data_IF_366148594221
#
_entry.id   IF_366148594221
#
_cell.length_a   1.000
_cell.length_b   1.000
_cell.length_c   1.000
_cell.angle_alpha   90.00
_cell.angle_beta   90.00
_cell.angle_gamma   90.00
#
_symmetry.space_group_name_H-M   'P 1'
#
loop_
_entity.id
_entity.type
_entity.pdbx_description
1 polymer ?
#
# COMPACT_ATOMS: atom_id res chain seq x y z
N UNK A 1 16.28 33.87 -14.37
CA UNK A 1 16.65 33.66 -14.32
C UNK A 1 16.04 33.24 -13.67
N UNK A 2 16.05 33.16 -13.73
CA UNK A 2 15.64 32.60 -13.96
C UNK A 2 14.90 32.00 -13.62
N UNK A 3 15.04 31.88 -13.70
CA UNK A 3 14.79 31.81 -13.45
C UNK A 3 14.07 31.12 -13.06
N UNK A 4 14.25 30.99 -13.34
CA UNK A 4 13.78 30.89 -13.22
C UNK A 4 13.39 29.90 -12.76
N UNK A 5 12.97 30.36 -12.43
CA UNK A 5 12.96 30.02 -11.69
C UNK A 5 11.72 29.83 -10.78
N UNK A 6 11.78 30.33 -10.83
CA UNK A 6 10.81 30.28 -10.05
C UNK A 6 9.64 28.90 -10.14
N UNK A 7 9.82 28.53 -11.03
CA UNK A 7 9.00 27.60 -11.52
C UNK A 7 8.67 26.18 -10.71
N UNK A 8 9.79 25.74 -10.18
CA UNK A 8 9.70 24.55 -9.44
C UNK A 8 8.91 24.97 -8.29
N UNK A 9 8.60 25.93 -7.42
CA UNK A 9 7.77 25.87 -6.65
C UNK A 9 6.16 25.93 -6.69
N UNK A 10 5.77 26.79 -7.53
CA UNK A 10 4.37 26.16 -8.25
C UNK A 10 3.62 25.51 -7.94
N UNK A 11 4.35 24.71 -8.30
CA UNK A 11 3.44 23.52 -8.56
C UNK A 11 2.96 22.80 -7.06
N UNK A 12 3.88 23.37 -5.77
CA UNK A 12 3.21 22.76 -4.87
C UNK A 12 1.75 23.19 -4.67
N UNK A 13 1.04 24.44 -4.73
CA UNK A 13 -0.17 24.57 -4.65
C UNK A 13 -0.80 23.60 -4.97
N UNK A 14 -0.92 23.32 -6.45
CA UNK A 14 -1.84 22.48 -6.74
C UNK A 14 -2.02 21.18 -6.28
N UNK A 15 -0.76 20.72 -5.78
CA UNK A 15 -0.71 19.36 -4.83
C UNK A 15 -1.34 19.49 -3.69
N UNK A 16 -1.21 20.37 -2.80
CA UNK A 16 -2.08 20.35 -1.49
C UNK A 16 -3.14 20.86 -2.16
N UNK A 17 -4.17 20.67 -2.97
CA UNK A 17 -5.29 20.72 -3.55
C UNK A 17 -5.74 19.47 -3.84
N UNK A 18 -4.85 18.94 -4.24
CA UNK A 18 -5.25 17.21 -4.55
C UNK A 18 -5.99 16.31 -3.71
N UNK A 19 -6.72 15.99 -3.36
CA UNK A 19 -7.79 14.57 -2.66
C UNK A 19 -6.75 13.52 -2.24
N UNK A 20 -5.42 13.29 -3.14
CA UNK A 20 -4.79 12.13 -2.68
C UNK A 20 -3.73 12.94 -1.89
N UNK A 21 -3.24 14.15 -2.30
CA UNK A 21 -2.12 14.70 -1.11
C UNK A 21 -2.89 14.80 -0.02
N UNK A 22 -4.00 14.93 0.55
CA UNK A 22 -4.50 15.07 2.00
C UNK A 22 -4.33 14.20 2.22
N UNK A 23 -4.99 12.60 1.64
CA UNK A 23 -4.98 11.12 1.96
C UNK A 23 -3.71 11.07 2.51
N UNK A 24 -2.32 11.11 1.70
CA UNK A 24 -1.46 11.10 1.86
C UNK A 24 -0.37 11.78 3.05
N UNK A 25 -1.02 13.14 2.89
CA UNK A 25 -0.31 13.99 4.39
C UNK A 25 -1.12 13.42 5.70
N UNK A 26 -2.50 12.66 5.96
CA UNK A 26 -2.90 12.32 6.61
C UNK A 26 -1.92 10.60 7.39
N UNK A 27 -1.94 9.85 5.96
CA UNK A 27 -0.77 8.78 6.19
C UNK A 27 -0.03 9.01 7.04
N UNK A 28 0.91 10.09 6.28
CA UNK A 28 2.13 10.65 6.71
C UNK A 28 1.77 11.32 8.15
N UNK A 29 1.34 11.76 9.09
CA UNK A 29 0.65 11.98 10.16
C UNK A 29 0.42 10.91 10.81
N UNK A 30 -0.41 9.93 10.91
CA UNK A 30 -0.41 8.17 11.13
C UNK A 30 0.86 7.51 11.22
N UNK A 31 1.73 7.97 10.30
CA UNK A 31 3.34 7.35 10.86
C UNK A 31 4.31 7.72 12.14
N UNK A 32 3.69 9.10 12.45
CA UNK A 32 4.27 9.77 13.48
C UNK A 32 5.58 10.27 12.61
N UNK A 33 5.84 10.50 11.38
CA UNK A 33 7.02 11.35 11.21
C UNK A 33 8.18 10.27 10.50
N UNK A 34 7.83 9.19 10.55
CA UNK A 34 8.83 8.12 10.49
C UNK A 34 8.44 8.04 9.10
N UNK A 35 9.73 8.25 8.11
CA UNK A 35 9.82 8.18 6.87
C UNK A 35 9.37 7.06 5.78
N UNK A 36 10.03 6.14 6.70
CA UNK A 36 10.57 4.97 6.06
C UNK A 36 8.61 3.66 6.24
N UNK A 37 8.45 4.41 6.83
CA UNK A 37 7.04 3.48 7.17
C UNK A 37 6.30 4.08 6.21
N UNK A 38 6.45 5.27 6.49
CA UNK A 38 4.99 6.35 5.58
C UNK A 38 5.36 5.57 4.29
N UNK A 39 6.67 5.51 3.51
CA UNK A 39 7.09 4.97 2.02
C UNK A 39 6.46 3.81 1.90
N UNK A 40 6.68 2.97 2.78
CA UNK A 40 6.23 1.35 2.56
C UNK A 40 4.72 1.37 2.34
N UNK A 41 4.18 2.04 3.25
CA UNK A 41 2.94 2.36 3.96
C UNK A 41 1.70 2.88 2.58
N UNK A 42 2.73 4.09 1.72
CA UNK A 42 2.31 4.93 0.82
C UNK A 42 2.12 3.86 -0.27
N UNK A 43 2.86 2.91 -0.53
CA UNK A 43 3.31 1.86 -1.46
C UNK A 43 2.29 0.89 -1.68
N UNK A 44 1.62 0.36 -0.25
CA UNK A 44 1.55 -0.71 -0.49
C UNK A 44 -0.09 -0.84 0.39
N UNK A 45 -0.72 0.03 0.44
CA UNK A 45 -1.96 0.48 1.07
C UNK A 45 -2.52 0.65 -0.49
N UNK A 46 -3.92 0.65 -0.46
CA UNK A 46 -5.09 1.47 -0.99
C UNK A 46 -5.22 2.65 -0.71
N UNK A 47 -4.90 3.61 -1.45
CA UNK A 47 -5.02 5.20 -0.66
C UNK A 47 -6.21 5.44 -1.09
N UNK A 48 -7.25 5.09 -2.25
CA UNK A 48 -8.27 4.99 -2.90
C UNK A 48 -9.19 3.99 -2.86
N UNK A 49 -9.73 3.76 -1.86
CA UNK A 49 -10.35 2.71 -1.37
C UNK A 49 -11.52 2.41 -2.40
N UNK A 50 -12.48 3.00 -2.88
CA UNK A 50 -13.07 3.07 -3.44
C UNK A 50 -12.70 2.51 -5.06
N UNK A 51 -11.62 2.15 -5.21
CA UNK A 51 -11.07 1.73 -6.52
C UNK A 51 -11.28 0.44 -6.21
N UNK A 52 -11.06 -0.40 -5.28
CA UNK A 52 -10.62 -1.82 -5.21
C UNK A 52 -12.06 -2.49 -4.76
N UNK A 53 -12.23 -3.45 -6.23
CA UNK A 53 -14.00 -4.24 -5.35
C UNK A 53 -13.30 -5.86 -5.79
N UNK A 54 -11.97 -6.08 -5.78
CA UNK A 54 -12.18 -7.67 -5.91
C UNK A 54 -11.74 -8.20 -4.63
N UNK A 55 -12.41 -9.66 -4.43
CA UNK A 55 -12.41 -10.17 -3.64
C UNK A 55 -10.66 -10.56 -3.17
N UNK A 56 -10.30 -10.99 -2.09
CA UNK A 56 -8.85 -11.32 -2.01
C UNK A 56 -8.93 -12.64 -1.98
N UNK A 57 -10.17 -13.52 -2.09
CA UNK A 57 -9.88 -14.73 -2.94
C UNK A 57 -9.78 -15.27 -3.95
N UNK A 58 -10.33 -14.33 -4.84
CA UNK A 58 -9.91 -14.11 -6.62
C UNK A 58 -8.95 -13.63 -6.71
N UNK A 59 -7.93 -12.81 -6.00
CA UNK A 59 -6.53 -12.25 -5.86
C UNK A 59 -5.81 -13.45 -5.95
N UNK A 60 -5.62 -14.04 -4.75
CA UNK A 60 -4.79 -15.19 -4.30
C UNK A 60 -4.95 -16.05 -4.94
N UNK A 61 -6.26 -16.74 -5.48
CA UNK A 61 -6.45 -17.78 -6.51
C UNK A 61 -5.41 -17.71 -8.04
N UNK A 62 -5.53 -16.49 -8.46
CA UNK A 62 -4.70 -15.69 -9.38
C UNK A 62 -3.70 -15.72 -9.34
N UNK A 63 -2.79 -14.96 -8.12
CA UNK A 63 -1.51 -15.43 -7.44
C UNK A 63 -1.09 -16.71 -7.91
N UNK A 64 -2.06 -17.65 -7.26
CA UNK A 64 -0.88 -19.23 -7.25
C UNK A 64 -1.07 -19.74 -8.54
N UNK A 65 -1.90 -19.33 -9.18
CA UNK A 65 -1.95 -19.63 -10.84
C UNK A 65 -1.08 -19.22 -11.49
N UNK A 66 -0.63 -17.82 -11.61
CA UNK A 66 0.87 -17.19 -11.98
C UNK A 66 2.02 -18.14 -11.08
N UNK A 67 1.83 -18.19 -9.81
CA UNK A 67 3.26 -19.26 -9.59
C UNK A 67 3.26 -20.24 -10.23
N UNK A 68 1.95 -21.21 -10.14
CA UNK A 68 2.24 -22.30 -10.87
C UNK A 68 2.81 -22.57 -12.17
N UNK A 69 2.17 -21.07 -13.15
CA UNK A 69 2.87 -20.91 -14.28
C UNK A 69 4.00 -20.46 -14.48
N UNK A 70 4.77 -20.13 -13.42
CA UNK A 70 6.09 -19.94 -13.72
C UNK A 70 6.37 -18.12 -13.45
N UNK A 71 5.25 -17.53 -13.51
CA UNK A 71 5.62 -16.32 -13.66
C UNK A 71 5.24 -15.33 -12.24
N UNK A 72 6.97 -15.24 -11.80
CA UNK A 72 7.06 -14.66 -10.71
C UNK A 72 7.08 -12.88 -10.51
N UNK A 73 6.79 -12.20 -11.78
CA UNK A 73 6.56 -11.12 -11.51
C UNK A 73 5.10 -10.94 -10.88
N UNK A 74 3.97 -11.72 -11.83
CA UNK A 74 2.34 -11.52 -11.73
C UNK A 74 2.39 -12.59 -10.66
N UNK A 75 2.87 -13.62 -9.69
CA UNK A 75 2.63 -13.91 -8.86
C UNK A 75 2.85 -12.99 -7.65
N UNK A 76 4.48 -12.07 -7.95
CA UNK A 76 4.49 -11.14 -7.09
C UNK A 76 3.10 -10.22 -6.78
N UNK A 77 2.96 -9.73 -8.05
CA UNK A 77 1.76 -8.33 -8.06
C UNK A 77 0.68 -9.43 -7.40
N UNK A 78 0.10 -9.94 -7.49
CA UNK A 78 -1.03 -10.42 -6.69
C UNK A 78 -0.98 -10.60 -5.09
N UNK A 79 0.44 -11.15 -4.60
CA UNK A 79 0.75 -11.35 -3.22
C UNK A 79 0.77 -10.22 -2.89
N UNK A 80 1.25 -9.22 -3.35
CA UNK A 80 1.26 -8.40 -3.03
C UNK A 80 0.00 -7.15 -2.93
N UNK A 81 -0.98 -7.27 -3.59
CA UNK A 81 -2.09 -6.98 -3.69
C UNK A 81 -3.13 -7.65 -2.54
N UNK A 82 -3.03 -8.72 -2.12
CA UNK A 82 -3.46 -9.61 -1.19
C UNK A 82 -3.02 -9.16 0.27
N UNK A 83 -1.88 -8.36 0.15
CA UNK A 83 -1.06 -7.80 1.39
C UNK A 83 -1.94 -6.73 1.80
N UNK A 84 -2.11 -6.13 0.84
CA UNK A 84 -2.61 -4.53 1.01
C UNK A 84 -4.14 -4.78 1.38
N UNK A 85 -4.82 -6.02 0.91
CA UNK A 85 -6.28 -6.01 1.09
C UNK A 85 -6.43 -6.34 2.22
N UNK A 86 -5.23 -7.32 3.25
CA UNK A 86 -4.96 -7.55 4.56
C UNK A 86 -5.23 -6.78 5.35
N UNK A 87 -4.12 -5.57 5.13
CA UNK A 87 -3.70 -4.47 5.62
C UNK A 87 -4.75 -3.56 6.36
N UNK A 88 -5.76 -3.30 4.70
CA UNK A 88 -7.61 -2.94 4.47
C UNK A 88 -8.58 -3.51 5.81
N UNK A 89 -8.53 -4.75 6.12
CA UNK A 89 -8.96 -5.37 6.95
C UNK A 89 -8.64 -5.54 8.19
N UNK A 90 -6.75 -4.93 8.71
CA UNK A 90 -6.44 -5.52 9.83
C UNK A 90 -6.61 -6.71 9.79
N UNK A 91 -6.34 -7.76 9.17
CA UNK A 91 -5.60 -9.08 9.89
C UNK A 91 -4.10 -8.74 9.20
N UNK A 92 -3.96 -8.99 10.94
CA UNK A 92 -2.18 -9.19 10.99
C UNK A 92 -1.54 -10.39 10.34
N UNK A 93 -2.31 -11.49 9.91
CA UNK A 93 -1.93 -13.14 9.79
C UNK A 93 -1.36 -13.13 8.54
N UNK A 94 -2.74 -12.09 7.85
CA UNK A 94 -2.64 -12.26 6.23
C UNK A 94 -1.31 -10.97 5.85
N UNK A 95 -1.72 -9.98 6.62
CA UNK A 95 -0.28 -9.17 6.06
C UNK A 95 1.39 -9.78 6.28
N UNK A 96 0.97 -10.55 7.08
CA UNK A 96 2.60 -11.68 6.84
C UNK A 96 2.79 -12.21 6.21
N UNK A 97 1.70 -12.97 6.07
CA UNK A 97 1.49 -14.14 4.99
C UNK A 97 1.91 -14.12 3.58
N UNK A 98 0.87 -12.83 3.14
CA UNK A 98 0.75 -12.45 1.64
C UNK A 98 1.79 -12.02 1.28
N UNK A 99 2.78 -10.83 2.24
CA UNK A 99 3.76 -10.05 1.75
C UNK A 99 5.11 -10.40 1.78
N UNK A 100 4.76 -11.82 3.30
CA UNK A 100 6.08 -12.82 2.87
C UNK A 100 6.15 -13.92 1.51
N UNK A 101 5.46 -14.26 0.77
CA UNK A 101 4.98 -14.36 -0.88
C UNK A 101 5.74 -13.59 -1.32
N UNK A 102 5.29 -12.37 -1.31
CA UNK A 102 5.42 -11.50 -2.23
C UNK A 102 6.65 -11.23 -2.33
N UNK A 103 7.87 -11.02 -1.32
CA UNK A 103 9.28 -11.03 -1.10
C UNK A 103 10.00 -12.35 -1.45
N UNK A 104 9.24 -13.22 -1.55
CA UNK A 104 9.89 -15.03 -1.90
C UNK A 104 10.09 -15.30 -3.35
N UNK A 105 9.25 -13.79 -4.50
CA UNK A 105 9.26 -13.70 -5.83
C UNK A 105 10.39 -12.25 -6.08
N UNK A 106 10.21 -11.58 -5.37
CA UNK A 106 11.06 -9.98 -5.64
C UNK A 106 12.12 -10.04 -4.63
N UNK A 107 12.74 -11.01 -3.99
CA UNK A 107 13.91 -10.24 -3.92
C UNK A 107 14.20 -9.47 -2.60
N UNK A 108 15.12 -8.77 -3.04
CA UNK A 108 15.61 -7.40 -2.40
C UNK A 108 14.96 -6.37 -3.24
N UNK A 109 14.19 -6.66 -4.23
CA UNK A 109 13.87 -5.36 -5.24
C UNK A 109 13.33 -3.94 -4.51
N UNK A 110 12.37 -4.97 -3.62
CA UNK A 110 10.67 -3.68 -3.41
C UNK A 110 11.26 -4.18 -2.19
N UNK A 111 12.30 -3.28 -0.95
CA UNK A 111 12.37 -3.26 0.37
C UNK A 111 11.16 -2.80 1.16
N UNK A 112 10.22 -2.50 0.82
CA UNK A 112 8.44 -1.31 1.39
C UNK A 112 8.19 -3.26 1.64
N UNK A 113 8.43 -4.54 1.73
CA UNK A 113 8.05 -5.71 1.90
C UNK A 113 8.40 -5.84 3.11
N UNK A 114 9.64 -5.57 3.27
CA UNK A 114 10.30 -5.91 4.45
C UNK A 114 10.57 -5.01 5.73
N UNK A 115 9.79 -3.72 5.09
CA UNK A 115 9.58 -2.46 6.22
C UNK A 115 8.16 -3.14 6.81
N UNK A 116 7.44 -3.41 6.43
CA UNK A 116 5.99 -3.79 6.33
C UNK A 116 5.99 -5.03 7.71
N UNK A 117 6.85 -6.01 6.69
CA UNK A 117 6.74 -7.57 7.72
C UNK A 117 7.47 -7.40 9.49
N UNK A 118 8.35 -6.15 9.10
CA UNK A 118 8.96 -6.10 10.58
C UNK A 118 8.07 -5.13 11.51
N UNK A 119 7.21 -4.60 10.68
CA UNK A 119 6.44 -3.64 11.49
C UNK A 119 5.23 -3.95 11.41
N UNK A 120 4.77 -5.17 11.40
CA UNK A 120 3.06 -5.54 11.05
C UNK A 120 2.52 -4.85 12.06
N UNK A 121 2.64 -5.25 13.23
CA UNK A 121 1.52 -4.73 14.01
C UNK A 121 1.15 -2.77 14.11
N UNK A 122 2.27 -2.50 13.87
CA UNK A 122 2.08 -1.15 13.96
C UNK A 122 1.16 -0.80 12.40
N UNK A 123 1.95 -1.81 11.25
CA UNK A 123 1.29 -1.07 9.97
C UNK A 123 -0.04 -1.04 9.92
N UNK A 124 -0.44 -2.34 10.59
CA UNK A 124 -1.90 -3.12 10.68
C UNK A 124 -2.72 -1.51 11.61
N UNK A 125 -2.07 -1.09 12.38
CA UNK A 125 -2.59 0.01 13.15
C UNK A 125 -3.22 1.14 12.60
N UNK A 126 -1.62 1.45 11.96
CA UNK A 126 -2.04 2.47 10.91
C UNK A 126 -2.91 2.35 9.97
N UNK A 127 -3.47 1.57 9.20
CA UNK A 127 -4.12 1.02 7.98
C UNK A 127 -5.13 1.25 8.83
N UNK A 128 -5.82 0.41 9.87
CA UNK A 128 -6.79 0.95 10.19
C UNK A 128 -7.78 1.82 10.56
N UNK A 129 -6.55 2.54 11.31
CA UNK A 129 -6.75 4.83 11.67
C UNK A 129 -7.31 5.10 10.01
N UNK A 130 -6.33 4.73 9.21
CA UNK A 130 -6.67 5.53 7.96
C UNK A 130 -8.15 5.28 7.47
N UNK A 131 -8.41 3.53 7.13
CA UNK A 131 -9.52 3.21 6.41
C UNK A 131 -10.71 3.55 7.24
N UNK A 132 -10.35 4.08 8.52
CA UNK A 132 -11.81 4.34 9.66
C UNK A 132 -12.13 5.69 9.24
N UNK A 133 -11.37 6.43 8.53
CA UNK A 133 -11.34 8.11 8.05
C UNK A 133 -11.65 8.05 6.68
N UNK A 134 -11.02 7.22 5.93
CA UNK A 134 -11.27 7.08 4.04
C UNK A 134 -12.03 6.11 3.76
N UNK A 135 -12.52 5.13 4.09
CA UNK A 135 -13.54 4.26 3.82
C UNK A 135 -12.17 2.44 4.00
N UNK A 136 -13.02 1.59 3.61
CA UNK A 136 -12.15 0.57 3.78
C UNK A 136 -12.29 0.32 1.77
N UNK A 137 -11.47 -0.24 1.15
CA UNK A 137 -12.08 -1.25 -0.04
C UNK A 137 -12.89 -2.30 0.05
N UNK A 138 -12.90 -2.73 -1.30
CA UNK A 138 -14.40 -3.35 -1.54
C UNK A 138 -15.64 -3.14 -1.02
N UNK A 139 -16.64 -4.22 -1.48
CA UNK A 139 -17.89 -3.47 -1.43
C UNK A 139 -18.59 -3.34 0.27
N UNK A 140 -19.20 -2.16 0.78
CA UNK A 140 -19.81 -2.29 1.78
C UNK A 140 -21.30 -3.12 2.27
N UNK A 141 -20.79 -3.64 3.40
CA UNK A 141 -21.82 -3.95 3.64
C UNK A 141 -23.55 -3.45 4.24
#
# INVERSE_FOLDING_TARGET
>A
MKLGLGKSKQKDPSLAANPESLAAARLRELCSGDGELFGAMSRLMFLDPKRIMIPIDSVLREAQVQEAQGSKLRAEVGYRIAGGIALSKGDADGVNQYFSRAVSFAGDSHPEYQVILKRSSEAVAIARKYYEEFGTPGPQS
#
